data_IF_102686604705
#
_entry.id   IF_102686604705
#
_cell.length_a   1.000
_cell.length_b   1.000
_cell.length_c   1.000
_cell.angle_alpha   90.00
_cell.angle_beta   90.00
_cell.angle_gamma   90.00
#
_symmetry.space_group_name_H-M   'P 1'
#
loop_
_entity.id
_entity.type
_entity.pdbx_description
1 polymer ?
#
# COMPACT_ATOMS: atom_id res chain seq x y z
N UNK A 1 -23.37 -21.38 7.01
CA UNK A 1 -21.78 -20.58 7.18
C UNK A 1 -21.92 -20.05 8.80
N UNK A 2 -20.37 -19.96 9.39
CA UNK A 2 -20.14 -19.92 10.60
C UNK A 2 -20.28 -18.05 10.34
N UNK A 3 -20.81 -17.59 11.86
CA UNK A 3 -20.73 -16.24 12.16
C UNK A 3 -19.35 -15.19 11.27
N UNK A 4 -18.07 -16.33 11.26
CA UNK A 4 -16.77 -15.40 11.12
C UNK A 4 -17.16 -15.42 9.60
N UNK A 5 -17.84 -16.51 8.89
CA UNK A 5 -17.56 -16.57 7.62
C UNK A 5 -19.14 -15.38 6.64
N UNK A 6 -19.82 -15.70 7.61
CA UNK A 6 -20.66 -14.80 6.97
C UNK A 6 -20.68 -12.74 7.52
N UNK A 7 -19.53 -12.59 8.86
CA UNK A 7 -19.62 -11.36 8.58
C UNK A 7 -17.97 -11.19 7.36
N UNK A 8 -17.22 -12.04 7.23
CA UNK A 8 -16.21 -11.68 6.13
C UNK A 8 -16.78 -11.42 4.48
N UNK A 9 -18.24 -12.57 4.36
CA UNK A 9 -18.42 -12.03 3.28
C UNK A 9 -18.84 -11.32 3.16
N UNK A 10 -19.75 -10.22 4.25
CA UNK A 10 -20.33 -8.68 4.39
C UNK A 10 -19.25 -8.02 4.30
N UNK A 11 -18.40 -8.06 4.74
CA UNK A 11 -17.06 -7.04 4.31
C UNK A 11 -16.48 -7.13 3.42
N UNK A 12 -16.47 -8.36 2.01
CA UNK A 12 -16.36 -8.28 1.01
C UNK A 12 -17.48 -7.62 0.14
N UNK A 13 -18.77 -7.47 0.28
CA UNK A 13 -19.54 -7.32 0.01
C UNK A 13 -19.90 -5.68 -0.35
N UNK A 14 -19.51 -5.21 1.57
CA UNK A 14 -19.38 -3.75 1.09
C UNK A 14 -18.54 -3.21 0.16
N UNK A 15 -17.12 -4.09 0.04
CA UNK A 15 -16.21 -3.17 -0.77
C UNK A 15 -16.53 -3.37 -1.95
N UNK A 16 -16.85 -4.46 -2.51
CA UNK A 16 -17.75 -4.74 -4.03
C UNK A 16 -18.40 -4.05 -4.34
N UNK A 17 -19.92 -3.78 -3.53
CA UNK A 17 -21.03 -3.00 -4.55
C UNK A 17 -20.77 -1.18 -3.81
N UNK A 18 -19.65 -1.21 -2.81
CA UNK A 18 -19.44 0.90 -3.57
C UNK A 18 -18.61 1.10 -3.72
N UNK A 19 -17.78 0.09 -4.54
CA UNK A 19 -16.43 0.51 -4.86
C UNK A 19 -15.42 0.67 -4.52
N UNK A 20 -15.37 0.15 -3.37
CA UNK A 20 -13.68 0.30 -2.51
C UNK A 20 -13.15 -0.47 -3.18
N UNK A 21 -11.55 -0.26 -2.72
CA UNK A 21 -10.39 -1.11 -3.18
C UNK A 21 -10.17 -1.70 -2.20
N UNK A 22 -9.62 -3.19 -2.62
CA UNK A 22 -8.98 -3.97 -1.67
C UNK A 22 -7.49 -3.72 -1.36
N UNK A 23 -6.94 -3.80 -0.45
CA UNK A 23 -5.13 -3.75 0.41
C UNK A 23 -4.53 -5.15 0.02
N UNK A 24 -3.86 -4.95 1.14
CA UNK A 24 -3.28 -6.41 1.71
C UNK A 24 -3.74 -6.57 2.99
N UNK A 25 -5.20 -7.40 2.67
CA UNK A 25 -6.27 -7.53 3.15
C UNK A 25 -7.44 -6.68 2.82
N UNK A 26 -8.50 -7.86 3.41
CA UNK A 26 -9.98 -7.27 3.07
C UNK A 26 -10.60 -6.01 3.74
N UNK A 27 -10.54 -4.60 3.03
CA UNK A 27 -10.09 -3.47 3.52
C UNK A 27 -11.10 -2.74 2.52
N UNK A 28 -11.64 -1.69 3.33
CA UNK A 28 -12.34 -0.34 2.52
C UNK A 28 -11.35 0.88 2.49
N UNK A 29 -10.52 0.68 1.07
CA UNK A 29 -9.62 1.74 0.61
C UNK A 29 -9.79 2.73 -0.37
N UNK A 30 -9.88 3.69 -0.23
CA UNK A 30 -10.01 4.85 -1.39
C UNK A 30 -8.69 4.99 -2.01
N UNK A 31 -8.21 4.59 -2.98
CA UNK A 31 -6.44 4.72 -4.34
C UNK A 31 -6.88 6.53 -4.32
N UNK A 32 -5.25 6.58 -3.91
CA UNK A 32 -4.98 7.64 -4.08
C UNK A 32 -5.39 8.13 -6.01
N UNK A 33 -5.31 9.49 -6.64
CA UNK A 33 -4.97 9.71 -8.07
C UNK A 33 -3.39 9.72 -8.36
N UNK A 34 -3.16 9.61 -9.83
CA UNK A 34 -2.11 9.37 -10.07
C UNK A 34 -1.95 11.13 -9.68
N UNK A 35 -0.27 11.01 -9.76
CA UNK A 35 0.62 10.33 -9.74
C UNK A 35 0.97 9.43 -8.72
N UNK A 36 0.36 8.98 -7.96
CA UNK A 36 0.64 8.11 -6.67
C UNK A 36 0.18 7.02 -6.65
N UNK A 37 0.71 5.89 -5.97
CA UNK A 37 0.34 4.50 -6.24
C UNK A 37 -0.75 4.24 -6.37
N UNK A 38 -1.38 3.58 -6.60
CA UNK A 38 -3.02 2.96 -6.98
C UNK A 38 -3.39 2.22 -5.63
N UNK A 39 -1.99 1.62 -4.96
CA UNK A 39 -2.76 0.97 -3.21
C UNK A 39 -1.98 1.42 -2.58
N UNK A 40 -2.26 3.16 -2.67
CA UNK A 40 -2.17 4.04 -1.21
C UNK A 40 -3.26 5.07 -1.31
N UNK A 41 -3.54 5.39 -0.41
CA UNK A 41 -5.14 6.08 0.14
C UNK A 41 -5.55 6.12 0.90
N UNK A 42 -7.06 6.86 1.40
CA UNK A 42 -7.82 6.84 2.79
C UNK A 42 -8.18 5.14 3.27
N UNK A 43 -7.59 5.27 4.35
CA UNK A 43 -8.54 3.95 4.78
C UNK A 43 -9.36 4.06 5.73
N UNK A 44 -11.04 3.63 5.68
CA UNK A 44 -11.72 3.52 6.92
C UNK A 44 -11.74 2.25 7.92
N UNK A 45 -11.45 1.25 7.13
CA UNK A 45 -11.60 0.02 8.14
C UNK A 45 -11.13 -0.94 6.87
N UNK A 46 -10.09 -2.20 8.33
CA UNK A 46 -10.10 -3.47 7.25
C UNK A 46 -10.36 -4.86 7.55
N UNK A 47 -11.12 -5.78 7.25
CA UNK A 47 -11.08 -7.19 7.82
C UNK A 47 -10.60 -7.79 7.75
N UNK A 48 -9.53 -8.25 9.15
CA UNK A 48 -8.53 -8.86 9.29
C UNK A 48 -8.58 -10.67 9.35
N UNK A 49 -8.53 -11.53 8.35
CA UNK A 49 -8.98 -13.15 7.95
C UNK A 49 -8.61 -13.59 9.56
N UNK A 50 -7.22 -13.02 9.88
CA UNK A 50 -6.06 -13.49 10.98
C UNK A 50 -6.95 -13.57 12.16
N UNK A 51 -7.61 -12.57 12.38
CA UNK A 51 -7.83 -12.30 13.92
C UNK A 51 -9.51 -12.13 14.18
N UNK A 52 -10.09 -12.60 12.34
CA UNK A 52 -11.58 -12.73 11.79
C UNK A 52 -12.04 -11.33 13.04
N UNK A 53 -12.13 -9.68 12.44
CA UNK A 53 -12.13 -8.59 13.02
C UNK A 53 -12.18 -7.32 12.08
N UNK A 54 -13.08 -6.34 12.45
CA UNK A 54 -12.87 -5.50 11.68
C UNK A 54 -12.34 -4.21 12.23
N UNK A 55 -11.24 -3.51 11.82
CA UNK A 55 -10.31 -2.63 12.25
C UNK A 55 -10.13 -1.46 12.00
N UNK A 56 -10.14 0.16 12.90
CA UNK A 56 -9.81 1.29 11.73
C UNK A 56 -8.39 1.41 11.35
N UNK A 57 -8.23 2.31 10.69
CA UNK A 57 -6.58 2.68 10.47
C UNK A 57 -6.35 4.25 10.45
N UNK A 58 -6.25 4.87 11.44
CA UNK A 58 -6.03 6.48 11.11
C UNK A 58 -4.74 6.79 11.38
N UNK A 59 -4.13 5.91 11.71
CA UNK A 59 -2.66 6.43 12.33
C UNK A 59 -1.79 7.08 10.79
N UNK A 60 -1.86 6.53 10.20
CA UNK A 60 -1.55 7.77 8.64
C UNK A 60 -1.80 8.66 8.17
N UNK A 61 -3.20 9.09 8.90
CA UNK A 61 -4.31 10.46 8.38
C UNK A 61 -3.36 11.33 8.94
N UNK A 62 -2.69 11.70 9.86
CA UNK A 62 -2.07 12.73 10.11
C UNK A 62 -0.54 12.96 9.90
N UNK A 63 0.14 12.31 9.17
CA UNK A 63 1.42 12.65 8.94
C UNK A 63 1.91 13.12 8.03
N UNK A 64 2.78 14.09 8.26
CA UNK A 64 3.18 15.13 7.53
C UNK A 64 3.57 14.73 5.83
N UNK A 65 3.78 13.65 5.56
CA UNK A 65 3.52 12.98 4.11
C UNK A 65 2.37 12.59 3.91
N UNK A 66 1.15 12.57 4.45
CA UNK A 66 -0.01 12.36 4.25
C UNK A 66 -0.84 13.97 3.62
N UNK A 67 -0.55 14.40 4.04
CA UNK A 67 -0.76 16.14 4.15
C UNK A 67 -0.32 16.69 2.98
N UNK A 68 1.34 16.73 2.86
CA UNK A 68 2.28 17.46 1.09
C UNK A 68 1.63 16.57 0.27
N UNK A 69 1.19 14.85 0.57
CA UNK A 69 0.15 14.31 -0.70
C UNK A 69 -0.91 14.81 -0.49
N UNK A 70 -1.57 15.32 0.31
CA UNK A 70 -2.82 16.47 -0.20
C UNK A 70 -2.89 17.26 -0.91
N UNK A 71 -1.84 18.09 -0.48
CA UNK A 71 -1.41 19.19 -1.06
C UNK A 71 -1.18 19.09 -3.07
N UNK A 72 -0.26 18.17 -2.35
CA UNK A 72 0.05 17.93 -4.60
C UNK A 72 -0.96 17.46 -5.22
N UNK A 73 -1.68 16.67 -5.00
CA UNK A 73 -3.15 15.99 -4.99
C UNK A 73 -4.30 16.76 -5.49
N UNK A 74 -4.62 17.44 -4.24
CA UNK A 74 -5.95 18.37 -4.63
C UNK A 74 -5.78 19.41 -4.30
N UNK A 75 -4.75 20.09 -4.43
CA UNK A 75 -4.11 21.68 -3.86
C UNK A 75 -5.03 22.16 -2.91
N UNK A 76 -4.67 21.52 -1.59
CA UNK A 76 -5.59 21.58 -0.40
C UNK A 76 -4.55 21.84 0.58
N UNK A 77 -5.10 22.85 1.11
CA UNK A 77 -3.97 23.89 2.31
C UNK A 77 -3.63 23.00 3.61
N UNK A 78 -3.03 22.56 4.56
CA UNK A 78 -2.92 21.72 5.40
C UNK A 78 -4.16 21.67 6.24
N UNK A 79 -4.75 23.56 6.61
CA UNK A 79 -5.72 24.18 7.72
C UNK A 79 -6.94 23.26 7.19
N UNK A 80 -7.24 23.13 5.97
CA UNK A 80 -8.66 22.43 5.02
C UNK A 80 -8.29 21.51 4.95
N UNK A 81 -7.11 20.46 4.74
CA UNK A 81 -7.35 19.04 5.63
C UNK A 81 -7.39 18.88 7.04
N UNK A 82 -7.15 19.66 7.60
CA UNK A 82 -6.98 19.20 9.26
C UNK A 82 -8.41 19.72 9.58
N UNK A 83 -9.59 20.37 8.52
CA UNK A 83 -11.24 20.15 9.21
C UNK A 83 -11.61 18.71 8.96
N UNK A 84 -10.91 17.63 8.37
CA UNK A 84 -11.29 15.95 8.28
C UNK A 84 -11.42 15.81 9.81
N UNK A 85 -10.14 16.06 10.73
CA UNK A 85 -10.63 15.73 11.74
C UNK A 85 -11.77 16.05 13.03
N UNK A 86 -12.60 16.96 12.97
CA UNK A 86 -13.91 16.80 13.70
C UNK A 86 -14.64 15.26 13.11
N UNK A 87 -14.64 15.49 11.73
CA UNK A 87 -15.85 14.74 11.18
C UNK A 87 -15.14 13.32 11.57
N UNK A 88 -13.52 12.74 11.04
CA UNK A 88 -13.03 11.29 11.74
C UNK A 88 -13.69 10.91 13.42
N UNK A 89 -13.00 11.89 14.08
CA UNK A 89 -13.38 12.04 15.56
C UNK A 89 -14.63 11.45 15.68
N UNK A 90 -15.83 12.25 15.04
CA UNK A 90 -17.32 11.76 15.58
C UNK A 90 -17.78 10.03 14.76
N UNK A 91 -16.56 10.29 13.91
CA UNK A 91 -17.05 8.64 13.43
C UNK A 91 -16.35 7.32 14.16
N UNK A 92 -15.39 7.95 14.03
CA UNK A 92 -14.83 6.70 15.46
C UNK A 92 -15.46 6.89 16.64
N UNK A 93 -16.16 8.35 17.10
CA UNK A 93 -17.20 7.66 18.65
C UNK A 93 -18.17 7.22 18.39
N UNK A 94 -19.30 7.16 17.03
CA UNK A 94 -20.13 6.44 16.67
C UNK A 94 -19.87 5.13 16.44
N UNK A 95 -18.69 4.82 15.46
CA UNK A 95 -18.11 3.07 16.06
C UNK A 95 -18.27 2.61 17.75
N UNK A 96 -17.39 3.28 18.28
CA UNK A 96 -17.59 3.35 19.65
C UNK A 96 -19.10 2.77 20.39
N UNK A 97 -19.77 3.96 20.28
CA UNK A 97 -21.34 3.51 20.60
C UNK A 97 -22.28 2.45 19.91
N UNK A 98 -21.59 2.10 18.75
CA UNK A 98 -22.16 0.89 18.25
C UNK A 98 -21.98 -0.56 18.76
N UNK A 99 -20.32 -0.23 19.76
CA UNK A 99 -19.97 -1.65 20.55
C UNK A 99 -18.52 -1.90 20.11
N UNK A 100 -17.98 -0.69 19.13
CA UNK A 100 -16.43 -1.23 19.27
C UNK A 100 -15.47 -0.73 20.03
N UNK A 101 -14.58 -1.21 20.47
CA UNK A 101 -13.37 -1.38 21.29
C UNK A 101 -12.06 -0.74 20.94
N UNK A 102 -11.62 0.44 21.25
CA UNK A 102 -10.10 1.00 21.35
C UNK A 102 -8.97 0.04 21.41
N UNK A 103 -8.28 0.16 20.27
CA UNK A 103 -7.21 -0.40 19.82
C UNK A 103 -5.79 0.54 20.04
N UNK A 104 -4.67 -0.37 20.42
CA UNK A 104 -3.50 0.13 19.83
C UNK A 104 -3.40 1.64 21.17
N UNK A 105 -2.01 2.28 20.45
CA UNK A 105 -1.64 3.14 21.35
C UNK A 105 -2.43 4.38 21.29
N UNK A 106 -3.16 4.93 20.71
CA UNK A 106 -3.85 5.92 20.16
C UNK A 106 -3.08 7.04 19.51
N UNK A 107 -3.70 7.90 18.71
CA UNK A 107 -2.82 9.06 17.98
C UNK A 107 -2.82 10.08 18.38
N UNK A 108 -2.54 11.22 18.41
CA UNK A 108 -2.36 12.66 17.96
C UNK A 108 -3.05 12.98 16.89
N UNK A 109 -3.74 12.66 15.99
CA UNK A 109 -4.29 13.58 15.07
C UNK A 109 -4.25 15.15 15.08
N UNK A 110 -3.54 15.60 14.25
CA UNK A 110 -3.21 17.06 14.27
C UNK A 110 -2.79 18.17 15.17
N UNK A 111 -2.21 17.30 16.24
CA UNK A 111 -1.57 17.33 17.43
C UNK A 111 -3.00 18.57 18.42
N UNK A 112 -4.24 17.89 18.24
CA UNK A 112 -5.19 18.18 19.15
C UNK A 112 -5.52 17.05 20.19
N UNK A 113 -6.69 16.56 20.17
CA UNK A 113 -6.80 15.53 21.01
C UNK A 113 -6.78 13.81 20.33
N UNK A 114 -6.39 12.88 21.39
CA UNK A 114 -5.71 11.48 21.08
C UNK A 114 -6.71 10.99 20.85
N UNK A 115 -6.92 10.36 19.58
CA UNK A 115 -7.94 9.08 18.90
C UNK A 115 -7.63 7.95 18.62
N UNK A 116 -8.39 7.28 19.43
CA UNK A 116 -7.68 5.62 18.86
C UNK A 116 -8.38 4.78 18.06
N UNK A 117 -7.34 3.97 17.77
CA UNK A 117 -8.14 2.71 16.35
C UNK A 117 -9.12 2.44 16.81
N UNK A 118 -10.15 2.03 16.43
CA UNK A 118 -11.52 1.23 16.81
C UNK A 118 -12.14 -0.49 16.32
N UNK A 119 -11.77 -1.11 17.22
CA UNK A 119 -11.99 -2.69 16.44
C UNK A 119 -13.32 -3.55 16.96
N UNK A 120 -13.54 -4.63 16.38
CA UNK A 120 -15.06 -5.63 16.33
C UNK A 120 -14.61 -6.94 16.25
N UNK A 121 -14.69 -7.89 17.06
CA UNK A 121 -14.76 -9.19 16.50
C UNK A 121 -16.07 -9.84 15.38
N UNK A 122 -15.41 -10.68 15.22
CA UNK A 122 -16.94 -11.08 14.42
C UNK A 122 -18.10 -11.92 15.07
N UNK A 123 -17.31 -12.63 16.57
CA UNK A 123 -18.11 -12.79 16.93
C UNK A 123 -19.10 -11.96 17.83
N UNK A 124 -18.55 -10.95 18.09
CA UNK A 124 -19.31 -9.84 18.29
C UNK A 124 -20.59 -9.37 18.16
N UNK A 125 -20.68 -9.89 16.08
CA UNK A 125 -22.23 -10.01 15.64
C UNK A 125 -22.59 -10.87 15.86
N UNK A 126 -22.32 -12.28 16.93
CA UNK A 126 -22.98 -12.85 16.93
C UNK A 126 -24.21 -13.14 17.99
N UNK A 127 -25.52 -13.06 17.40
CA UNK A 127 -27.17 -12.84 17.39
C UNK A 127 -27.08 -11.20 17.48
N UNK A 128 -26.51 -10.27 17.13
CA UNK A 128 -27.03 -9.00 17.07
C UNK A 128 -25.72 -8.40 15.39
N UNK A 129 -27.01 -9.31 14.32
CA UNK A 129 -26.22 -9.02 13.13
C UNK A 129 -27.17 -7.95 12.51
N UNK A 130 -28.11 -7.35 12.96
CA UNK A 130 -28.41 -5.81 12.64
C UNK A 130 -27.16 -4.81 13.09
N UNK A 131 -26.61 -4.86 13.87
CA UNK A 131 -25.55 -3.57 13.69
C UNK A 131 -24.54 -3.73 12.71
N UNK A 132 -24.70 -4.74 11.90
CA UNK A 132 -24.19 -4.80 10.35
C UNK A 132 -24.42 -3.44 9.60
N UNK A 133 -25.98 -3.46 9.85
CA UNK A 133 -26.18 -2.93 9.15
C UNK A 133 -26.26 -1.48 9.53
N UNK A 134 -26.29 -1.09 10.78
CA UNK A 134 -25.78 0.07 11.52
C UNK A 134 -24.76 0.77 10.73
N UNK A 135 -23.13 -0.09 10.50
CA UNK A 135 -22.44 -0.47 10.62
C UNK A 135 -21.85 -0.01 9.40
N UNK A 136 -22.47 -0.82 8.47
CA UNK A 136 -22.42 -0.32 7.13
C UNK A 136 -23.34 1.30 6.65
N UNK A 137 -24.36 1.62 7.22
CA UNK A 137 -25.17 2.93 7.23
C UNK A 137 -24.07 3.81 7.77
N UNK A 138 -23.20 3.76 8.95
CA UNK A 138 -22.06 4.55 9.26
C UNK A 138 -20.87 4.64 8.76
N UNK A 139 -20.18 3.54 8.53
CA UNK A 139 -19.71 3.53 6.80
C UNK A 139 -19.96 4.90 5.44
N UNK A 140 -20.84 3.90 4.99
CA UNK A 140 -21.41 4.96 4.29
C UNK A 140 -21.66 6.80 4.43
N UNK A 141 -21.70 7.05 5.69
CA UNK A 141 -21.73 8.35 6.44
C UNK A 141 -20.40 8.66 6.91
N UNK A 142 -19.65 8.20 6.27
CA UNK A 142 -18.00 8.36 7.01
C UNK A 142 -17.91 9.77 6.46
N UNK A 143 -17.42 10.80 6.65
CA UNK A 143 -16.87 12.24 6.11
C UNK A 143 -15.67 12.12 5.02
N UNK A 144 -15.14 11.22 5.71
CA UNK A 144 -14.02 10.47 4.11
C UNK A 144 -14.43 10.29 3.03
N UNK A 145 -15.78 9.99 2.83
CA UNK A 145 -16.41 9.53 1.98
C UNK A 145 -16.83 10.94 1.11
N UNK A 146 -17.65 11.47 1.84
CA UNK A 146 -18.10 12.98 1.47
C UNK A 146 -16.96 13.98 1.23
N UNK A 147 -15.42 14.13 1.47
CA UNK A 147 -14.82 14.27 0.96
C UNK A 147 -13.77 14.02 -0.07
N UNK A 148 -14.01 12.98 -0.52
CA UNK A 148 -13.49 11.95 -1.78
C UNK A 148 -14.37 12.50 -2.55
N UNK A 149 -15.67 12.64 -2.63
CA UNK A 149 -16.60 13.02 -3.67
C UNK A 149 -16.78 14.40 -3.90
N UNK A 150 -16.45 14.82 -2.81
CA UNK A 150 -16.03 16.60 -3.19
C UNK A 150 -15.16 16.87 -3.83
N UNK A 151 -14.05 16.23 -4.02
CA UNK A 151 -12.70 16.57 -4.82
C UNK A 151 -12.47 15.20 -5.87
N UNK A 152 -13.50 14.87 -6.15
CA UNK A 152 -13.79 14.02 -7.41
C UNK A 152 -12.66 12.82 -7.67
N UNK A 153 -12.63 12.49 -6.20
CA UNK A 153 -11.79 11.41 -6.17
C UNK A 153 -12.27 10.18 -5.70
N UNK A 154 -13.24 10.38 -5.97
CA UNK A 154 -14.27 8.57 -5.17
C UNK A 154 -15.78 9.28 -5.64
N UNK A 155 -15.98 7.69 -5.77
CA UNK A 155 -17.71 7.96 -6.10
C UNK A 155 -18.26 7.10 -4.85
N UNK A 156 -19.01 6.83 -4.11
CA UNK A 156 -19.48 5.73 -4.27
C UNK A 156 -20.79 5.12 -4.37
N UNK A 157 -20.61 3.60 -5.13
CA UNK A 157 -21.05 3.10 -5.96
C UNK A 157 -22.07 2.48 -5.32
N UNK A 158 -23.70 2.69 -6.10
CA UNK A 158 -25.11 2.17 -5.54
C UNK A 158 -25.19 2.39 -3.28
N UNK A 159 -24.59 3.54 -3.42
CA UNK A 159 -25.02 4.06 -2.12
C UNK A 159 -26.29 3.87 -0.85
N UNK A 160 -27.70 3.47 -2.30
CA UNK A 160 -28.96 3.65 -1.80
C UNK A 160 -29.14 2.14 -1.43
N UNK A 161 -28.19 1.14 -2.06
CA UNK A 161 -28.25 -0.23 -1.20
C UNK A 161 -27.40 -0.76 -0.26
N UNK A 162 -27.58 -1.74 0.53
CA UNK A 162 -27.14 -2.06 1.17
C UNK A 162 -26.84 -3.84 1.67
N UNK A 163 -25.15 -4.18 0.93
CA UNK A 163 -25.01 -5.01 1.44
C UNK A 163 -25.58 -5.85 2.72
N UNK A 164 -25.79 -5.46 3.45
CA UNK A 164 -26.41 -6.50 4.20
C UNK A 164 -27.91 -6.96 3.57
N UNK A 165 -28.61 -6.31 3.00
CA UNK A 165 -29.76 -6.46 2.54
C UNK A 165 -29.57 -7.91 1.79
N UNK A 166 -28.71 -7.38 0.73
CA UNK A 166 -28.25 -8.62 0.18
C UNK A 166 -27.43 -10.10 0.88
N UNK A 167 -26.92 -9.84 1.96
CA UNK A 167 -26.60 -11.24 2.49
C UNK A 167 -27.68 -11.76 3.41
N UNK A 168 -28.42 -10.81 4.11
CA UNK A 168 -29.24 -11.12 5.30
C UNK A 168 -30.99 -10.69 4.62
N UNK A 169 -31.09 -9.71 4.25
CA UNK A 169 -32.46 -9.43 4.16
C UNK A 169 -33.02 -10.54 3.63
N UNK A 170 -33.01 -11.61 3.53
CA UNK A 170 -33.90 -12.85 3.03
C UNK A 170 -35.13 -13.22 4.08
N UNK A 171 -35.26 -12.60 5.83
CA UNK A 171 -35.83 -12.95 6.55
C UNK A 171 -36.35 -12.06 7.77
N UNK A 172 -36.26 -10.62 7.80
CA UNK A 172 -37.16 -10.35 8.96
C UNK A 172 -37.93 -8.92 8.28
N UNK A 173 -39.28 -9.11 8.42
CA UNK A 173 -39.96 -7.96 8.45
C UNK A 173 -39.92 -6.62 8.91
N UNK A 174 -40.10 -6.03 7.61
CA UNK A 174 -40.28 -4.09 7.53
C UNK A 174 -40.92 -4.11 8.45
N UNK A 175 -40.31 -2.75 9.35
CA UNK A 175 -41.32 -1.28 9.23
C UNK A 175 -40.78 -0.30 8.57
N UNK A 176 -41.42 0.09 7.13
CA UNK A 176 -40.88 1.27 6.99
C UNK A 176 -41.19 2.88 7.35
N UNK A 177 -40.30 3.74 8.23
CA UNK A 177 -40.38 4.98 8.35
C UNK A 177 -39.41 6.00 7.91
N UNK A 178 -39.68 6.49 6.64
CA UNK A 178 -38.93 7.64 6.35
C UNK A 178 -40.28 8.67 5.67
N UNK A 179 -40.39 9.36 6.48
CA UNK A 179 -41.07 10.45 6.39
C UNK A 179 -40.49 10.72 4.54
N UNK A 180 -41.06 10.72 3.60
CA UNK A 180 -40.87 12.32 2.40
C UNK A 180 -41.22 13.57 2.54
N UNK A 181 -40.43 14.22 2.72
CA UNK A 181 -40.96 15.86 2.28
C UNK A 181 -39.85 16.33 1.42
N UNK A 182 -40.29 15.70 0.04
CA UNK A 182 -39.92 16.94 -1.23
C UNK A 182 -40.63 18.14 -1.41
N UNK A 183 -40.32 19.44 -1.61
CA UNK A 183 -40.83 19.98 -2.31
C UNK A 183 -40.39 20.37 -3.78
N UNK A 184 -41.38 19.88 -4.79
CA UNK A 184 -41.24 20.26 -6.34
C UNK A 184 -41.27 22.02 -6.56
N UNK A 185 -40.64 22.24 -7.24
CA UNK A 185 -40.87 23.40 -7.92
C UNK A 185 -39.95 23.29 -9.23
N UNK A 186 -40.74 23.12 -10.41
CA UNK A 186 -40.32 23.45 -11.78
C UNK A 186 -40.77 25.00 -12.57
N UNK A 187 -39.32 25.19 -13.19
CA UNK A 187 -40.41 25.88 -14.45
C UNK A 187 -39.72 25.25 -15.59
N UNK A 188 -40.68 24.74 -16.24
CA UNK A 188 -40.18 24.28 -18.04
C UNK A 188 -40.62 26.01 -18.27
N UNK A 189 -39.49 26.57 -19.60
CA UNK A 189 -39.65 27.04 -21.12
C UNK A 189 -38.35 27.04 -21.70
N UNK A 190 -38.44 26.37 -23.19
CA UNK A 190 -37.45 26.65 -24.14
C UNK A 190 -36.86 27.31 -24.56
N UNK A 191 -35.36 26.92 -25.16
CA UNK A 191 -34.30 28.19 -26.15
C UNK A 191 -35.19 28.58 -26.66
N UNK A 192 -34.58 30.14 -27.24
CA UNK A 192 -34.71 30.32 -28.71
C UNK A 192 -33.43 31.23 -29.66
N UNK A 193 -33.24 31.13 -30.46
CA UNK A 193 -32.25 30.71 -31.24
C UNK A 193 -31.59 32.37 -31.69
N UNK A 194 -30.59 32.34 -31.57
CA UNK A 194 -29.13 32.75 -32.60
C UNK A 194 -29.48 34.91 -32.75
N UNK A 195 -28.43 34.98 -33.74
CA UNK A 195 -27.38 35.72 -33.07
C UNK A 195 -27.45 37.48 -33.59
N UNK A 196 -26.75 38.49 -33.09
CA UNK A 196 -26.56 39.31 -33.46
C UNK A 196 -25.19 40.21 -33.57
N UNK A 197 -24.67 39.86 -34.50
CA UNK A 197 -23.28 41.13 -34.98
C UNK A 197 -23.14 42.07 -33.67
N UNK A 198 -21.11 42.09 -33.88
CA UNK A 198 -19.93 42.80 -34.08
C UNK A 198 -19.85 44.58 -33.36
N UNK A 199 -18.75 44.44 -33.99
CA UNK A 199 -17.87 45.14 -32.45
C UNK A 199 -17.42 46.70 -32.34
N UNK A 200 -17.14 47.34 -31.76
CA UNK A 200 -16.22 48.65 -30.94
C UNK A 200 -15.54 48.43 -29.71
N UNK A 201 -14.61 49.24 -29.63
CA UNK A 201 -13.40 49.45 -30.31
C UNK A 201 -11.72 49.44 -29.48
N UNK A 202 -11.11 49.61 -30.34
CA UNK A 202 -10.07 49.24 -30.18
C UNK A 202 -9.10 50.08 -29.12
N UNK A 203 -7.54 50.65 -29.38
CA UNK A 203 -7.04 50.24 -27.67
C UNK A 203 -6.66 51.95 -27.20
N UNK A 204 -5.83 52.10 -26.32
CA UNK A 204 -4.88 53.13 -26.04
C UNK A 204 -3.57 52.39 -25.07
N UNK A 205 -2.45 52.38 -26.26
CA UNK A 205 -1.24 52.83 -26.37
C UNK A 205 -0.30 53.37 -25.06
N UNK A 206 0.30 52.19 -24.95
CA UNK A 206 1.65 52.23 -25.27
C UNK A 206 2.70 53.44 -24.13
N UNK A 207 4.38 53.21 -24.74
CA UNK A 207 4.97 53.76 -23.35
C UNK A 207 5.69 54.28 -23.13
N UNK A 208 6.59 54.78 -21.88
CA UNK A 208 7.82 55.88 -21.75
C UNK A 208 8.69 55.32 -21.06
N UNK A 209 9.49 54.39 -21.77
CA UNK A 209 11.16 54.91 -21.74
C UNK A 209 11.93 54.97 -20.66
N UNK A 210 13.12 54.37 -20.82
CA UNK A 210 14.33 54.24 -20.36
C UNK A 210 15.46 55.57 -20.39
N UNK A 211 16.43 55.75 -20.03
CA UNK A 211 17.43 54.97 -18.97
C UNK A 211 17.68 56.32 -18.46
N UNK A 212 18.66 56.17 -16.94
CA UNK A 212 20.07 56.53 -16.85
C UNK A 212 20.95 56.27 -16.15
N UNK A 213 22.17 56.36 -16.58
CA UNK A 213 23.07 55.30 -15.55
C UNK A 213 24.39 56.70 -15.56
N UNK A 214 24.76 57.28 -15.05
CA UNK A 214 26.44 57.47 -14.74
C UNK A 214 26.63 58.41 -13.20
N UNK A 215 27.32 57.88 -12.65
CA UNK A 215 28.87 57.81 -12.37
C UNK A 215 29.52 59.34 -11.89
N UNK A 216 30.27 59.39 -10.74
CA UNK A 216 31.19 60.00 -10.05
C UNK A 216 30.88 61.53 -9.67
N UNK A 217 31.67 61.62 -8.91
CA UNK A 217 32.64 61.50 -8.21
C UNK A 217 33.07 61.98 -6.54
N UNK A 218 33.77 61.69 -6.00
CA UNK A 218 35.55 61.34 -5.72
C UNK A 218 36.24 61.55 -4.89
N UNK A 219 37.48 60.69 -4.67
CA UNK A 219 39.02 61.17 -3.54
C UNK A 219 38.35 61.08 -2.24
N UNK A 220 39.44 61.10 -1.39
CA UNK A 220 41.06 60.37 -1.11
C UNK A 220 41.07 59.88 0.18
N UNK A 221 41.87 59.10 0.41
CA UNK A 221 43.64 58.74 0.14
C UNK A 221 44.23 57.34 0.34
N UNK A 222 44.68 56.41 0.27
CA UNK A 222 45.21 55.55 0.71
C UNK A 222 46.47 56.09 1.63
N UNK A 223 47.96 55.28 1.79
CA UNK A 223 48.22 54.35 1.27
C UNK A 223 48.68 52.79 1.89
N UNK A 224 48.86 52.20 1.01
CA UNK A 224 49.48 50.44 0.47
C UNK A 224 50.24 49.72 1.97
N UNK A 225 50.89 48.87 2.49
CA UNK A 225 51.80 48.08 2.35
C UNK A 225 51.69 46.59 1.91
N UNK A 226 51.41 45.87 1.15
CA UNK A 226 52.48 44.60 0.79
C UNK A 226 52.31 42.94 1.63
N UNK A 227 52.32 42.06 0.95
CA UNK A 227 52.40 41.26 -0.18
C UNK A 227 52.53 39.80 0.31
N UNK A 228 52.14 39.00 -0.37
CA UNK A 228 52.34 37.27 -0.40
C UNK A 228 52.73 36.90 0.67
N UNK A 229 51.81 35.33 0.48
CA UNK A 229 52.84 33.71 0.28
C UNK A 229 53.52 33.46 1.90
N UNK A 230 53.22 31.76 2.18
CA UNK A 230 53.64 30.84 2.37
C UNK A 230 54.81 31.06 3.36
N UNK A 231 54.72 30.45 4.37
CA UNK A 231 55.69 29.28 4.75
C UNK A 231 55.35 28.55 5.80
N UNK A 232 55.56 27.24 6.18
CA UNK A 232 56.01 26.18 7.23
C UNK A 232 56.78 26.34 8.25
N UNK A 233 56.45 26.47 9.70
CA UNK A 233 57.96 25.64 10.33
C UNK A 233 57.27 25.18 11.26
N UNK A 234 56.81 23.84 12.29
CA UNK A 234 57.98 23.39 12.62
C UNK A 234 58.90 23.26 13.99
N UNK A 235 57.87 22.43 14.70
CA UNK A 235 58.87 22.11 15.82
C UNK A 235 57.97 21.02 16.95
N UNK A 236 57.70 19.82 17.29
CA UNK A 236 58.87 19.06 17.38
C UNK A 236 59.08 18.41 19.09
N UNK A 237 58.21 17.15 19.32
CA UNK A 237 59.15 15.92 19.57
C UNK A 237 59.39 16.18 21.39
N UNK A 238 59.37 15.02 21.67
CA UNK A 238 59.81 13.73 21.58
C UNK A 238 58.73 13.00 23.04
N UNK A 239 59.24 11.99 23.40
CA UNK A 239 59.57 10.66 22.59
C UNK A 239 59.08 9.73 24.28
N UNK A 240 58.64 7.96 23.71
CA UNK A 240 58.73 7.53 23.21
C UNK A 240 58.31 6.11 23.59
N UNK A 241 57.71 4.64 22.75
CA UNK A 241 57.65 3.54 22.80
C UNK A 241 59.20 3.06 22.93
N UNK A 242 59.42 1.39 22.73
CA UNK A 242 58.45 0.22 23.06
C UNK A 242 59.04 -0.67 23.78
N UNK A 243 58.21 -1.87 24.76
CA UNK A 243 58.34 -3.05 23.64
C UNK A 243 57.74 -4.15 24.69
N UNK A 244 57.39 -5.32 23.61
CA UNK A 244 56.41 -6.50 24.31
C UNK A 244 57.10 -7.36 24.97
N UNK A 245 55.97 -7.66 26.21
CA UNK A 245 56.05 -9.12 26.11
C UNK A 245 54.62 -9.49 27.18
N UNK A 246 54.46 -10.39 26.73
CA UNK A 246 52.68 -11.32 27.82
C UNK A 246 53.20 -12.42 28.83
N UNK A 247 52.84 -13.17 29.11
CA UNK A 247 51.29 -12.87 30.24
C UNK A 247 51.51 -13.31 31.67
N UNK A 248 51.01 -12.65 32.53
CA UNK A 248 50.57 -13.12 33.91
C UNK A 248 49.20 -13.20 34.18
N UNK A 249 48.51 -14.41 34.71
CA UNK A 249 47.06 -14.27 35.45
C UNK A 249 46.91 -13.81 36.68
N UNK A 250 46.07 -12.84 37.39
CA UNK A 250 44.90 -13.13 37.95
C UNK A 250 43.90 -12.87 38.43
N UNK A 251 43.08 -13.26 38.43
CA UNK A 251 41.60 -12.80 38.56
C UNK A 251 41.12 -11.41 39.74
N UNK A 252 40.15 -10.85 39.71
CA UNK A 252 39.11 -11.42 40.58
C UNK A 252 37.70 -11.28 40.24
N UNK A 253 36.75 -11.97 40.78
CA UNK A 253 36.07 -12.64 41.23
C UNK A 253 34.36 -11.39 40.45
N UNK A 254 33.88 -11.93 40.03
CA UNK A 254 32.82 -11.37 39.84
C UNK A 254 31.45 -10.65 40.72
N UNK A 255 30.98 -9.52 40.67
CA UNK A 255 29.76 -8.85 40.76
C UNK A 255 28.58 -9.08 39.73
N UNK A 256 27.67 -10.05 39.69
CA UNK A 256 26.58 -10.16 38.57
C UNK A 256 25.73 -8.54 38.58
N UNK A 257 25.34 -8.35 37.35
CA UNK A 257 24.19 -7.49 37.24
C UNK A 257 22.95 -8.54 36.86
N UNK A 258 21.83 -8.40 37.29
CA UNK A 258 20.86 -9.09 37.70
C UNK A 258 19.69 -9.05 36.28
N UNK A 259 19.43 -10.26 35.63
CA UNK A 259 18.05 -10.72 35.20
C UNK A 259 17.62 -9.68 33.83
N UNK A 260 18.50 -9.76 32.50
CA UNK A 260 17.74 -10.07 31.22
C UNK A 260 16.81 -11.43 31.52
N UNK A 261 15.89 -11.40 31.22
CA UNK A 261 14.85 -12.59 31.09
C UNK A 261 15.70 -13.00 29.53
N UNK A 262 16.63 -14.33 29.92
CA UNK A 262 16.54 -15.47 28.88
C UNK A 262 15.86 -15.38 27.98
N UNK A 263 16.02 -15.37 26.78
CA UNK A 263 15.23 -16.21 25.46
C UNK A 263 15.22 -17.81 26.16
N UNK A 264 14.33 -18.50 25.84
CA UNK A 264 14.22 -19.88 25.95
C UNK A 264 15.43 -20.64 25.38
N UNK A 265 16.73 -20.70 25.70
CA UNK A 265 17.79 -21.82 24.46
C UNK A 265 17.58 -22.61 23.47
N UNK A 266 16.39 -22.98 24.11
CA UNK A 266 15.76 -23.98 22.69
C UNK A 266 15.21 -23.17 21.19
N UNK A 267 14.66 -21.43 21.48
CA UNK A 267 15.04 -20.92 20.19
C UNK A 267 15.79 -20.19 20.05
N UNK A 268 16.84 -19.78 20.51
CA UNK A 268 17.72 -19.58 19.88
C UNK A 268 18.36 -20.70 19.11
N UNK A 269 18.89 -21.90 19.49
CA UNK A 269 18.93 -23.10 19.60
C UNK A 269 19.07 -23.93 18.67
N UNK A 270 17.45 -23.47 17.91
CA UNK A 270 16.05 -24.09 16.82
C UNK A 270 16.66 -22.88 15.78
N UNK A 271 16.87 -21.76 15.57
CA UNK A 271 17.23 -20.38 14.82
C UNK A 271 18.60 -20.63 13.97
N UNK A 272 20.03 -21.33 15.16
CA UNK A 272 21.05 -21.52 14.97
C UNK A 272 21.16 -22.83 13.99
N UNK A 273 20.19 -23.87 14.44
CA UNK A 273 19.91 -25.19 13.34
C UNK A 273 19.35 -24.64 12.37
N UNK A 274 18.13 -24.03 12.26
CA UNK A 274 17.62 -23.74 10.89
C UNK A 274 18.29 -22.73 10.36
N UNK A 275 19.14 -21.65 10.49
CA UNK A 275 20.15 -20.88 9.68
C UNK A 275 21.25 -21.61 9.50
N UNK A 276 21.70 -22.95 10.36
CA UNK A 276 22.97 -24.03 9.98
C UNK A 276 22.08 -25.02 8.40
N UNK A 277 21.14 -25.14 8.51
CA UNK A 277 20.69 -26.16 7.63
C UNK A 277 20.22 -25.42 5.95
N UNK A 278 20.07 -24.31 6.29
CA UNK A 278 19.98 -23.07 5.28
C UNK A 278 20.93 -23.85 3.95
N UNK A 279 20.64 -24.57 2.51
CA UNK A 279 21.62 -24.89 1.83
C UNK A 279 22.44 -23.40 1.73
N UNK A 280 23.91 -23.88 1.20
CA UNK A 280 24.42 -22.74 0.84
C UNK A 280 24.13 -22.57 -0.35
N UNK A 281 23.35 -23.23 -1.39
CA UNK A 281 23.27 -23.19 -2.83
C UNK A 281 22.36 -21.87 -3.15
N UNK A 282 23.08 -20.91 -3.04
CA UNK A 282 22.73 -19.01 -3.37
C UNK A 282 22.47 -19.41 -4.79
N UNK A 283 21.57 -19.44 -5.45
CA UNK A 283 21.55 -19.26 -7.24
C UNK A 283 22.22 -18.16 -7.00
N UNK A 284 22.91 -17.77 -8.00
CA UNK A 284 23.40 -15.96 -9.03
C UNK A 284 22.73 -15.83 -9.62
N UNK A 285 22.55 -14.16 -9.38
CA UNK A 285 21.56 -13.90 -10.23
C UNK A 285 21.11 -14.03 -11.51
N UNK A 286 22.23 -14.27 -12.38
CA UNK A 286 22.37 -14.74 -14.10
C UNK A 286 21.45 -16.55 -14.15
N UNK A 287 21.88 -17.21 -12.88
CA UNK A 287 20.75 -18.34 -12.90
C UNK A 287 19.62 -18.09 -12.41
N UNK A 288 19.17 -17.16 -11.59
CA UNK A 288 17.67 -16.62 -11.44
C UNK A 288 17.26 -16.28 -12.45
N UNK A 289 17.54 -14.71 -13.23
CA UNK A 289 17.11 -14.80 -14.25
C UNK A 289 16.75 -16.03 -15.22
N UNK A 290 17.45 -16.60 -15.58
CA UNK A 290 17.12 -17.71 -16.19
C UNK A 290 16.60 -18.74 -15.99
N UNK A 291 15.92 -19.14 -14.44
CA UNK A 291 14.78 -19.64 -14.28
C UNK A 291 13.42 -18.98 -14.25
N UNK A 292 13.49 -17.92 -14.06
CA UNK A 292 12.66 -17.02 -14.77
C UNK A 292 11.95 -16.78 -15.62
N UNK A 293 13.05 -16.43 -16.79
CA UNK A 293 12.90 -16.39 -18.26
C UNK A 293 12.68 -17.67 -18.58
N UNK A 294 12.89 -18.97 -18.21
CA UNK A 294 12.62 -20.63 -18.45
C UNK A 294 10.80 -20.48 -18.39
N UNK A 295 10.88 -20.39 -17.34
CA UNK A 295 8.84 -19.88 -16.57
C UNK A 295 8.10 -19.30 -17.83
N UNK A 296 8.34 -17.83 -17.93
CA UNK A 296 8.23 -17.31 -19.12
C UNK A 296 7.89 -17.78 -20.11
N UNK A 297 8.67 -18.73 -20.63
CA UNK A 297 8.72 -19.57 -22.15
C UNK A 297 7.57 -20.28 -21.99
N UNK A 298 8.18 -21.42 -21.01
CA UNK A 298 6.66 -22.51 -20.62
C UNK A 298 5.48 -22.22 -20.83
N UNK A 299 5.03 -20.48 -20.00
CA UNK A 299 4.13 -19.82 -19.75
C UNK A 299 3.50 -19.60 -21.36
N UNK A 300 3.94 -18.67 -22.09
CA UNK A 300 4.03 -18.05 -23.47
C UNK A 300 3.53 -19.40 -24.42
N UNK A 301 4.37 -20.59 -24.14
CA UNK A 301 4.74 -22.35 -25.15
C UNK A 301 2.98 -22.47 -24.46
N UNK A 302 2.66 -22.69 -23.34
CA UNK A 302 1.13 -23.71 -22.99
C UNK A 302 0.36 -22.69 -23.55
N UNK A 303 0.43 -21.14 -23.18
CA UNK A 303 -0.62 -20.04 -24.13
C UNK A 303 -0.56 -19.68 -25.14
N UNK A 304 0.15 -20.48 -26.22
CA UNK A 304 0.25 -20.01 -27.61
C UNK A 304 -0.80 -19.90 -28.52
N UNK A 305 -1.53 -20.96 -28.37
CA UNK A 305 -2.96 -21.37 -28.96
C UNK A 305 -3.96 -19.91 -28.75
N UNK A 306 -3.88 -19.82 -27.31
CA UNK A 306 -5.20 -18.87 -26.86
C UNK A 306 -4.63 -16.99 -27.39
N UNK A 307 -3.13 -17.27 -27.95
CA UNK A 307 -2.63 -15.86 -28.31
C UNK A 307 -2.52 -15.85 -29.50
N UNK A 308 -2.61 -16.90 -30.65
CA UNK A 308 -2.72 -17.03 -31.63
C UNK A 308 -3.99 -16.50 -32.34
N UNK A 309 -4.77 -17.00 -31.54
CA UNK A 309 -6.37 -16.35 -31.94
C UNK A 309 -7.01 -14.87 -31.18
N UNK A 310 -5.82 -14.46 -30.83
CA UNK A 310 -6.13 -12.84 -29.76
C UNK A 310 -6.98 -12.86 -28.82
N UNK A 311 -7.31 -14.30 -27.74
CA UNK A 311 -7.80 -14.22 -26.56
C UNK A 311 -6.58 -13.39 -25.84
N UNK A 312 -5.59 -13.66 -25.96
CA UNK A 312 -4.25 -13.38 -24.81
C UNK A 312 -3.00 -12.37 -25.53
N UNK A 313 -2.49 -11.21 -24.89
CA UNK A 313 -1.52 -11.02 -25.08
C UNK A 313 -0.48 -11.20 -24.02
N UNK A 314 0.89 -10.71 -24.92
CA UNK A 314 1.86 -11.13 -23.74
C UNK A 314 2.98 -9.40 -23.69
N UNK A 315 3.25 -8.68 -22.75
CA UNK A 315 3.95 -8.11 -22.44
C UNK A 315 5.04 -8.30 -21.42
N UNK A 316 6.09 -7.64 -21.37
CA UNK A 316 7.11 -7.48 -20.15
C UNK A 316 7.56 -6.10 -19.78
N UNK A 317 7.37 -6.09 -18.19
CA UNK A 317 7.76 -4.56 -17.48
C UNK A 317 9.04 -5.19 -16.95
N UNK A 318 10.03 -4.25 -16.90
CA UNK A 318 11.26 -4.09 -16.14
C UNK A 318 10.76 -3.83 -14.76
N UNK A 319 11.59 -4.30 -13.82
CA UNK A 319 11.19 -3.93 -12.53
C UNK A 319 12.44 -4.00 -11.58
N UNK A 320 12.89 -3.24 -10.19
CA UNK A 320 14.02 -2.95 -9.44
C UNK A 320 13.37 -3.84 -7.63
N UNK A 321 14.13 -4.65 -7.93
CA UNK A 321 14.42 -5.99 -6.35
C UNK A 321 15.39 -5.58 -5.95
N UNK A 322 15.29 -5.45 -4.46
CA UNK A 322 16.72 -5.15 -3.40
C UNK A 322 16.66 -6.70 -2.61
N UNK A 323 18.12 -7.19 -2.57
CA UNK A 323 17.85 -8.22 -1.95
C UNK A 323 19.05 -7.88 -0.84
N UNK A 324 19.09 -8.54 0.10
CA UNK A 324 20.28 -8.31 1.30
C UNK A 324 21.57 -8.60 0.88
N UNK A 325 21.63 -10.03 0.08
CA UNK A 325 23.02 -10.07 -0.02
C UNK A 325 23.32 -10.58 -1.97
N UNK A 326 22.10 -9.60 -2.34
CA UNK A 326 22.80 -9.31 -4.13
C UNK A 326 22.81 -7.96 -4.27
N UNK A 327 22.40 -6.92 -3.33
CA UNK A 327 21.58 -5.63 -3.56
C UNK A 327 20.47 -5.50 -4.74
N UNK A 328 20.48 -4.51 -4.84
CA UNK A 328 19.59 -3.73 -6.31
C UNK A 328 19.65 -4.19 -7.50
N UNK A 329 18.61 -5.43 -7.84
CA UNK A 329 19.00 -5.38 -9.20
C UNK A 329 17.59 -5.43 -9.84
N UNK A 330 17.83 -5.45 -11.47
CA UNK A 330 16.69 -5.64 -12.48
C UNK A 330 16.34 -7.02 -13.09
N UNK A 331 14.84 -7.00 -13.04
CA UNK A 331 14.67 -8.35 -13.64
C UNK A 331 13.35 -8.09 -14.68
N UNK A 332 12.58 -8.78 -15.36
CA UNK A 332 11.49 -8.71 -15.65
C UNK A 332 10.36 -9.45 -15.22
N UNK A 333 9.24 -8.67 -14.89
CA UNK A 333 7.81 -8.87 -14.88
C UNK A 333 7.01 -9.56 -16.20
N UNK A 334 6.69 -10.87 -16.31
CA UNK A 334 5.57 -10.85 -17.05
C UNK A 334 3.80 -10.69 -17.20
N UNK A 335 3.26 -9.70 -18.18
CA UNK A 335 1.86 -9.52 -18.12
C UNK A 335 1.56 -9.58 -19.26
N UNK A 336 -0.09 -10.75 -18.41
CA UNK A 336 -0.64 -11.22 -19.65
C UNK A 336 -2.07 -10.62 -19.28
N UNK A 337 -1.94 -9.92 -20.69
CA UNK A 337 -3.34 -9.45 -21.17
C UNK A 337 -4.41 -10.14 -21.67
N UNK A 338 -5.86 -10.68 -20.90
CA UNK A 338 -6.89 -11.31 -21.82
C UNK A 338 -7.71 -10.42 -21.89
N UNK A 339 -8.33 -11.30 -22.74
CA UNK A 339 -9.83 -10.17 -23.29
C UNK A 339 -11.08 -10.28 -22.60
N UNK A 340 -11.70 -8.64 -22.27
CA UNK A 340 -12.58 -8.56 -20.75
C UNK A 340 -12.09 -7.64 -19.84
N UNK A 341 -10.79 -7.20 -20.02
CA UNK A 341 -10.06 -6.52 -19.37
C UNK A 341 -8.84 -6.94 -18.62
N UNK A 342 -8.73 -8.52 -18.18
CA UNK A 342 -8.30 -8.89 -16.94
C UNK A 342 -7.17 -9.19 -17.60
N UNK A 343 -5.67 -8.42 -16.56
CA UNK A 343 -4.54 -8.26 -16.53
C UNK A 343 -4.37 -9.68 -15.25
N UNK A 344 -2.79 -10.15 -15.72
CA UNK A 344 -2.43 -11.21 -14.83
C UNK A 344 -0.98 -10.88 -15.32
N UNK A 345 -0.04 -10.64 -13.85
CA UNK A 345 0.99 -9.92 -13.63
C UNK A 345 1.63 -11.34 -12.62
N UNK A 346 2.75 -12.59 -13.60
CA UNK A 346 3.90 -13.05 -12.97
C UNK A 346 5.19 -11.93 -12.32
N UNK A 347 5.10 -11.33 -11.22
CA UNK A 347 6.11 -10.69 -10.55
C UNK A 347 7.06 -11.33 -9.67
N UNK A 348 8.19 -11.44 -10.39
CA UNK A 348 9.53 -11.79 -9.37
C UNK A 348 9.35 -10.86 -7.90
N UNK A 349 9.57 -12.21 -6.85
CA UNK A 349 10.08 -11.56 -5.57
C UNK A 349 11.49 -11.43 -4.85
N UNK A 350 11.82 -12.49 -4.88
CA UNK A 350 12.88 -12.85 -4.24
C UNK A 350 13.72 -13.89 -4.30
N UNK A 351 14.98 -14.02 -4.54
CA UNK A 351 16.00 -14.90 -4.39
C UNK A 351 16.17 -15.83 -3.19
N UNK A 352 16.75 -17.10 -3.22
CA UNK A 352 17.57 -17.52 -2.17
C UNK A 352 16.50 -17.26 -0.60
N UNK A 353 15.25 -17.51 -0.99
CA UNK A 353 14.33 -17.26 0.44
C UNK A 353 14.43 -18.80 1.18
N UNK A 354 14.30 -18.64 2.29
CA UNK A 354 14.15 -20.27 3.01
C UNK A 354 12.99 -20.96 2.58
N UNK A 355 13.61 -22.25 2.59
CA UNK A 355 12.96 -23.37 1.60
C UNK A 355 12.47 -23.36 0.55
N UNK A 356 13.51 -22.97 -0.50
CA UNK A 356 12.86 -22.29 -1.99
C UNK A 356 14.13 -21.65 -2.61
N UNK A 357 14.39 -21.46 -3.73
CA UNK A 357 15.82 -21.34 -4.38
C UNK A 357 15.25 -19.98 -5.09
N UNK A 358 13.57 -19.37 -5.48
CA UNK A 358 13.43 -17.71 -5.20
C UNK A 358 11.84 -18.01 -5.80
N UNK A 359 11.35 -16.87 -5.45
CA UNK A 359 9.85 -16.93 -5.62
C UNK A 359 9.13 -15.74 -6.78
N UNK A 360 8.50 -16.35 -7.19
CA UNK A 360 7.77 -15.37 -8.24
C UNK A 360 6.03 -15.44 -8.19
N UNK A 361 5.38 -14.07 -8.04
CA UNK A 361 4.17 -14.38 -7.42
C UNK A 361 2.82 -13.87 -8.69
N UNK A 362 2.06 -14.63 -8.64
CA UNK A 362 0.74 -14.49 -10.24
C UNK A 362 0.09 -14.04 -9.44
N UNK A 363 -0.84 -12.84 -9.88
CA UNK A 363 -1.91 -12.13 -9.15
C UNK A 363 -2.51 -11.53 -10.27
N UNK A 364 -3.70 -10.90 -9.99
CA UNK A 364 -4.72 -9.94 -10.97
C UNK A 364 -3.96 -8.63 -10.91
N UNK A 365 -3.83 -7.75 -11.87
CA UNK A 365 -3.54 -6.32 -11.77
C UNK A 365 -4.59 -5.55 -10.87
N UNK A 366 -4.75 -5.14 -10.11
CA UNK A 366 -5.45 -4.51 -9.06
C UNK A 366 -6.23 -5.10 -8.44
N UNK A 367 -6.35 -6.20 -8.22
CA UNK A 367 -7.02 -7.45 -7.25
C UNK A 367 -5.85 -8.39 -7.02
N UNK A 368 -5.34 -8.43 -5.96
CA UNK A 368 -4.57 -9.15 -4.65
C UNK A 368 -5.44 -10.08 -4.13
N UNK A 369 -6.89 -10.63 -4.18
CA UNK A 369 -7.54 -11.46 -3.54
C UNK A 369 -7.11 -12.76 -3.83
N UNK A 370 -6.79 -12.90 -5.44
CA UNK A 370 -6.49 -13.97 -6.03
C UNK A 370 -4.84 -14.40 -6.41
N UNK A 371 -3.84 -13.92 -5.17
CA UNK A 371 -2.31 -13.96 -4.95
C UNK A 371 -2.07 -15.35 -5.17
N UNK A 372 -1.77 -15.85 -5.85
CA UNK A 372 -0.58 -17.43 -5.98
C UNK A 372 0.96 -17.14 -5.72
N UNK A 373 1.40 -17.96 -4.75
CA UNK A 373 2.73 -18.31 -4.97
C UNK A 373 3.26 -19.29 -5.63
N UNK A 374 3.96 -18.96 -6.78
CA UNK A 374 5.26 -20.15 -7.52
C UNK A 374 6.65 -19.76 -6.70
N UNK A 375 6.62 -21.19 -5.75
CA UNK A 375 8.30 -21.28 -5.55
C UNK A 375 9.24 -22.24 -6.40
N UNK A 376 10.51 -21.96 -6.70
CA UNK A 376 11.38 -22.36 -7.02
C UNK A 376 12.11 -23.80 -5.66
N UNK A 377 11.74 -24.62 -6.50
CA UNK A 377 12.02 -26.00 -5.45
C UNK A 377 13.16 -26.55 -5.87
N UNK A 378 14.56 -27.00 -4.97
CA UNK A 378 15.63 -28.11 -5.60
C UNK A 378 15.06 -29.69 -5.24
N UNK A 379 14.81 -30.36 -5.85
CA UNK A 379 13.99 -31.21 -5.65
C UNK A 379 14.95 -32.93 -4.96
N UNK A 380 16.23 -32.74 -5.19
CA UNK A 380 17.59 -33.25 -5.35
C UNK A 380 18.41 -33.16 -6.63
N UNK A 381 19.44 -33.89 -6.91
CA UNK A 381 19.92 -33.62 -8.15
C UNK A 381 20.39 -32.76 -8.90
N UNK A 382 20.56 -31.07 -7.99
CA UNK A 382 20.78 -29.89 -8.71
C UNK A 382 19.30 -29.37 -9.36
N UNK A 383 18.39 -30.07 -9.86
CA UNK A 383 16.39 -29.91 -10.04
C UNK A 383 16.24 -28.95 -10.04
N UNK A 384 15.39 -28.09 -9.99
CA UNK A 384 14.70 -26.92 -10.50
C UNK A 384 13.31 -27.07 -10.78
N UNK A 385 12.37 -26.84 -9.59
CA UNK A 385 11.12 -27.19 -10.12
C UNK A 385 10.16 -26.10 -9.28
N UNK A 386 9.35 -25.74 -10.83
CA UNK A 386 8.42 -24.45 -9.77
C UNK A 386 7.55 -25.28 -9.37
N UNK A 387 6.87 -24.61 -8.60
CA UNK A 387 5.82 -25.38 -7.28
C UNK A 387 4.72 -24.13 -6.75
N UNK A 388 3.77 -24.80 -7.29
CA UNK A 388 2.41 -23.82 -6.55
C UNK A 388 2.23 -23.80 -5.28
N UNK A 389 1.94 -22.46 -4.63
CA UNK A 389 1.92 -22.29 -2.99
C UNK A 389 0.54 -22.16 -2.98
N UNK A 390 -1.05 -22.67 -2.79
CA UNK A 390 -1.98 -22.50 -2.61
C UNK A 390 -2.08 -22.37 -0.98
N UNK A 391 -2.71 -21.20 -0.40
CA UNK A 391 -2.57 -21.28 1.57
C UNK A 391 -3.32 -22.35 2.31
N UNK A 392 -2.17 -22.61 3.24
CA UNK A 392 -2.51 -23.11 4.69
C UNK A 392 -3.02 -24.36 4.66
N UNK A 393 -2.49 -25.04 3.36
CA UNK A 393 -2.32 -26.65 3.39
C UNK A 393 -1.54 -27.45 2.66
N UNK A 394 -0.61 -28.14 3.47
CA UNK A 394 1.03 -28.78 3.39
C UNK A 394 1.03 -29.23 1.90
N UNK A 395 0.21 -29.25 0.35
CA UNK A 395 0.39 -29.86 -0.40
C UNK A 395 0.86 -28.43 -1.37
N UNK A 396 2.32 -29.14 -1.32
CA UNK A 396 2.88 -28.29 -2.63
C UNK A 396 2.48 -29.27 -4.13
N UNK A 397 2.04 -28.66 -4.97
CA UNK A 397 1.63 -29.04 -5.98
C UNK A 397 2.96 -28.34 -7.54
N UNK A 398 3.14 -29.38 -8.32
CA UNK A 398 4.09 -28.68 -9.62
C UNK A 398 3.32 -27.71 -10.42
N UNK A 399 3.82 -26.93 -10.22
CA UNK A 399 3.16 -25.79 -11.72
C UNK A 399 3.31 -26.17 -13.35
N UNK A 400 2.56 -26.29 -13.39
CA UNK A 400 2.69 -27.21 -15.15
C UNK A 400 0.92 -26.32 -15.79
N UNK A 401 0.92 -26.77 -17.01
CA UNK A 401 0.26 -26.23 -18.43
C UNK A 401 -1.18 -26.39 -16.98
N UNK A 402 -1.99 -27.24 -16.92
CA UNK A 402 -3.12 -28.34 -16.24
C UNK A 402 -3.40 -27.17 -15.05
N UNK A 403 -2.27 -27.09 -14.34
CA UNK A 403 -2.40 -25.67 -13.23
C UNK A 403 -2.54 -25.00 -13.42
N UNK A 404 -2.10 -23.83 -14.48
CA UNK A 404 -2.14 -22.91 -14.90
C UNK A 404 -3.34 -22.29 -15.91
N UNK A 405 -4.32 -23.14 -16.31
CA UNK A 405 -5.02 -23.37 -16.57
C UNK A 405 -6.24 -22.95 -16.52
N UNK A 406 -6.20 -23.98 -14.72
CA UNK A 406 -6.91 -24.22 -13.50
C UNK A 406 -7.20 -22.84 -12.91
N UNK A 407 -6.03 -22.14 -13.41
CA UNK A 407 -6.30 -21.03 -12.22
C UNK A 407 -6.79 -19.59 -12.82
N UNK A 408 -6.55 -19.82 -14.26
CA UNK A 408 -6.91 -18.84 -15.16
C UNK A 408 -8.17 -19.36 -15.50
N UNK A 409 -9.11 -20.23 -15.61
CA UNK A 409 -10.29 -20.63 -15.37
C UNK A 409 -11.15 -19.95 -13.65
N UNK A 410 -10.73 -20.43 -12.78
CA UNK A 410 -10.92 -19.97 -11.62
C UNK A 410 -11.10 -18.37 -11.57
N UNK A 411 -10.30 -17.85 -12.33
CA UNK A 411 -10.11 -15.81 -12.07
C UNK A 411 -10.80 -15.07 -13.31
N UNK A 412 -11.15 -16.14 -14.07
CA UNK A 412 -12.19 -15.77 -15.01
C UNK A 412 -13.61 -15.67 -14.46
N UNK A 413 -13.84 -16.89 -13.86
CA UNK A 413 -15.25 -16.89 -13.30
C UNK A 413 -15.73 -16.14 -12.45
N UNK A 414 -14.80 -15.92 -11.74
CA UNK A 414 -14.52 -15.09 -9.88
C UNK A 414 -14.54 -13.54 -10.21
#
# INVERSE_FOLDING_TARGET
MSIEQKVEQFARQIIELHGFRFNEGFSCLIPDKEPFPSNEGLFLWGFSQKRMRFETKVEKFHTSTRMKRMEQMLKLTEKEYKKLFSSVEAYLKSLKKLGFEEIGKGVNLFGRTKVYNVQADAKFFENKLVLLKEFEELSLDNPILDFAAKHSYFEVKDRDKLAWDSIFGGGTTKPSTKPSTKPSTKPSTKPSTKPSTKPSTKPSTKPSTKPSTKKSTGKSTGPSRTKAAAATTAAATTAAAPTAAAPTAAAPTAAAPTAAAAAPKHLADKLKKLAASQPALALDLKAWSRQVNGLYKNVRTWLSEHSKTGYLTFSTRKIKLSDVNLGDYEIDSLELGVVGGHQLVFQPVEINMPGASGRVDLSRRGNNTHKVMLLLVEQGDNNLQWELWKSLGDKRLPFDKEALEALLAQWIES
#
